data_IF_029570735429
#
_entry.id   IF_029570735429
#
_cell.length_a   1.000
_cell.length_b   1.000
_cell.length_c   1.000
_cell.angle_alpha   90.00
_cell.angle_beta   90.00
_cell.angle_gamma   90.00
#
_symmetry.space_group_name_H-M   'P 1'
#
loop_
_entity.id
_entity.type
_entity.pdbx_description
1 polymer ?
#
# COMPACT_ATOMS: atom_id res chain seq x y z
N UNK A 1 16.83 -19.06 -18.69
CA UNK A 1 17.79 -18.62 -17.37
C UNK A 1 16.49 -18.28 -16.39
N UNK A 2 15.81 -18.86 -15.24
CA UNK A 2 15.20 -18.46 -14.51
C UNK A 2 15.86 -18.33 -13.14
N UNK A 3 15.77 -16.42 -13.01
CA UNK A 3 16.24 -16.05 -11.78
C UNK A 3 15.04 -16.45 -10.30
N UNK A 4 15.74 -16.92 -9.17
CA UNK A 4 14.61 -17.24 -8.29
C UNK A 4 14.98 -17.24 -6.99
N UNK A 5 16.45 -16.15 -6.82
CA UNK A 5 16.85 -15.83 -5.56
C UNK A 5 17.24 -14.09 -5.73
N UNK A 6 17.22 -13.82 -4.52
CA UNK A 6 17.39 -12.36 -4.01
C UNK A 6 18.85 -11.80 -4.46
N UNK A 7 19.67 -10.82 -5.03
CA UNK A 7 20.46 -10.09 -4.63
C UNK A 7 21.05 -10.15 -6.19
N UNK A 8 22.86 -9.91 -5.64
CA UNK A 8 23.72 -9.47 -7.00
C UNK A 8 23.87 -10.93 -7.87
N UNK A 9 23.55 -11.12 -9.37
CA UNK A 9 23.66 -11.92 -10.06
C UNK A 9 24.83 -11.47 -11.29
N UNK A 10 25.57 -12.26 -11.42
CA UNK A 10 26.77 -12.09 -12.49
C UNK A 10 26.50 -12.82 -13.81
N UNK A 11 26.35 -12.22 -15.01
CA UNK A 11 25.76 -12.80 -15.86
C UNK A 11 27.17 -12.84 -16.52
N UNK A 12 27.91 -13.68 -17.46
CA UNK A 12 29.05 -13.73 -18.27
C UNK A 12 28.67 -14.32 -19.58
N UNK A 13 29.53 -14.41 -20.42
CA UNK A 13 29.48 -15.09 -21.56
C UNK A 13 30.45 -15.62 -22.38
N UNK A 14 30.47 -16.94 -23.07
CA UNK A 14 31.86 -17.54 -23.88
C UNK A 14 31.01 -18.07 -25.05
N UNK A 15 32.19 -18.03 -26.33
CA UNK A 15 31.59 -18.76 -27.70
C UNK A 15 31.86 -20.08 -27.95
N UNK A 16 31.51 -20.96 -28.53
CA UNK A 16 32.38 -21.65 -29.14
C UNK A 16 32.16 -22.17 -30.96
N UNK A 17 33.48 -22.39 -31.28
CA UNK A 17 33.20 -22.59 -33.09
C UNK A 17 32.61 -23.86 -33.54
N UNK A 18 32.39 -23.86 -34.69
CA UNK A 18 32.08 -25.36 -35.61
C UNK A 18 33.01 -26.25 -35.05
N UNK A 19 34.29 -26.11 -34.95
CA UNK A 19 34.94 -26.90 -34.74
C UNK A 19 35.27 -27.55 -33.13
N UNK A 20 34.73 -26.68 -32.12
CA UNK A 20 34.72 -26.95 -31.29
C UNK A 20 35.67 -26.27 -30.10
N UNK A 21 35.88 -25.62 -30.48
CA UNK A 21 37.14 -24.61 -30.04
C UNK A 21 36.14 -23.30 -28.84
N UNK A 22 36.22 -23.54 -27.76
CA UNK A 22 35.51 -22.37 -26.60
C UNK A 22 36.60 -21.40 -26.36
N UNK A 23 35.93 -19.93 -25.96
CA UNK A 23 36.40 -18.98 -25.59
C UNK A 23 36.78 -19.23 -24.05
N UNK A 24 37.37 -17.55 -23.64
CA UNK A 24 37.40 -17.17 -22.14
C UNK A 24 36.15 -16.67 -21.99
N UNK A 25 35.67 -16.94 -20.97
CA UNK A 25 34.32 -15.82 -20.43
C UNK A 25 34.64 -14.88 -20.18
N UNK A 26 33.34 -13.70 -20.66
CA UNK A 26 33.56 -12.39 -21.06
C UNK A 26 33.35 -11.54 -19.29
N UNK A 27 33.78 -10.48 -19.32
CA UNK A 27 33.66 -9.71 -17.59
C UNK A 27 32.13 -9.91 -17.06
N UNK A 28 32.32 -10.27 -16.11
CA UNK A 28 30.81 -10.39 -15.37
C UNK A 28 30.09 -8.67 -15.52
N UNK A 29 28.53 -8.74 -15.88
CA UNK A 29 27.79 -7.59 -15.45
C UNK A 29 27.09 -8.18 -14.57
N UNK A 30 26.51 -7.43 -13.40
CA UNK A 30 26.06 -7.24 -12.25
C UNK A 30 24.51 -7.15 -12.46
N UNK A 31 23.47 -7.49 -12.37
CA UNK A 31 22.30 -7.49 -11.79
C UNK A 31 21.63 -7.45 -10.38
N UNK A 32 21.17 -6.71 -9.96
CA UNK A 32 20.32 -7.12 -8.27
C UNK A 32 19.08 -6.98 -8.47
N UNK A 33 18.14 -8.33 -8.40
CA UNK A 33 17.09 -8.55 -8.18
C UNK A 33 16.86 -8.30 -6.59
N UNK A 34 15.42 -7.71 -6.50
CA UNK A 34 14.66 -7.70 -4.94
C UNK A 34 13.30 -8.64 -5.80
N UNK A 35 13.13 -9.60 -5.04
CA UNK A 35 12.12 -10.27 -5.06
C UNK A 35 10.86 -9.95 -3.58
N UNK A 36 11.49 -8.89 -2.94
CA UNK A 36 10.50 -9.76 -1.48
C UNK A 36 9.73 -8.27 -1.48
N UNK A 37 8.45 -9.01 -1.51
CA UNK A 37 7.38 -7.63 -1.22
C UNK A 37 7.75 -6.49 0.20
N UNK A 38 7.48 -5.31 -0.01
CA UNK A 38 7.47 -4.69 1.34
C UNK A 38 6.28 -5.53 2.23
N UNK A 39 6.25 -4.92 3.58
CA UNK A 39 5.14 -5.52 4.80
C UNK A 39 3.91 -5.03 4.53
N UNK A 40 3.14 -5.59 5.27
CA UNK A 40 1.52 -5.36 4.79
C UNK A 40 1.24 -3.79 5.26
N UNK A 41 0.92 -2.98 5.07
CA UNK A 41 0.52 -1.80 5.67
C UNK A 41 -0.25 -1.64 7.09
N UNK A 42 -0.08 -1.20 8.00
CA UNK A 42 -1.08 -0.84 9.26
C UNK A 42 -1.88 0.23 8.99
N UNK A 43 -2.77 0.51 9.12
CA UNK A 43 -3.47 1.86 9.20
C UNK A 43 -4.08 2.36 9.97
N UNK A 44 -4.01 3.51 10.73
CA UNK A 44 -5.34 3.88 11.34
C UNK A 44 -6.05 5.06 11.09
N UNK A 45 -7.59 5.55 11.63
CA UNK A 45 -8.24 6.61 10.84
C UNK A 45 -8.07 7.69 12.10
N UNK A 46 -8.70 8.97 11.36
CA UNK A 46 -8.96 9.91 12.50
C UNK A 46 -9.62 10.81 11.73
N UNK A 47 -10.99 11.65 12.62
CA UNK A 47 -11.90 13.03 12.21
C UNK A 47 -10.94 13.93 12.74
N UNK A 48 -10.17 14.54 12.25
CA UNK A 48 -9.25 15.73 13.40
C UNK A 48 -8.37 14.92 14.50
N UNK A 49 -8.87 15.22 15.84
CA UNK A 49 -8.21 15.10 17.16
C UNK A 49 -8.75 13.72 17.38
N UNK A 50 -9.55 12.95 16.91
CA UNK A 50 -10.42 11.47 17.64
C UNK A 50 -9.80 10.79 16.72
N UNK A 51 -9.51 9.70 17.19
CA UNK A 51 -8.86 8.05 16.44
C UNK A 51 -10.17 7.26 16.12
N UNK A 52 -11.07 6.90 15.20
CA UNK A 52 -11.51 6.04 14.64
C UNK A 52 -11.45 4.22 14.59
N UNK A 53 -11.74 3.67 15.53
CA UNK A 53 -11.72 2.48 15.66
C UNK A 53 -12.74 1.85 14.68
N UNK A 54 -11.95 0.29 14.20
CA UNK A 54 -13.01 -0.17 13.35
C UNK A 54 -14.48 -0.80 13.91
N UNK A 55 -15.30 -0.51 12.89
CA UNK A 55 -16.78 -0.57 13.30
C UNK A 55 -17.56 0.51 14.27
N UNK A 56 -16.50 1.91 14.52
CA UNK A 56 -17.09 3.36 14.48
C UNK A 56 -18.36 4.39 13.88
N UNK A 57 -18.73 4.94 14.26
CA UNK A 57 -19.40 5.92 13.33
C UNK A 57 -19.12 7.04 13.80
N UNK A 58 -19.66 7.92 12.34
CA UNK A 58 -18.97 9.11 12.91
C UNK A 58 -20.00 10.19 11.35
N UNK A 59 -19.87 11.43 12.15
CA UNK A 59 -20.52 12.22 11.20
C UNK A 59 -19.59 13.27 10.43
N UNK A 60 -18.80 13.47 10.79
CA UNK A 60 -17.21 14.00 9.98
C UNK A 60 -16.95 13.53 8.97
N UNK A 61 -17.10 14.25 7.83
CA UNK A 61 -16.60 14.31 6.93
C UNK A 61 -14.90 13.89 5.99
N UNK A 62 -14.41 14.71 6.91
CA UNK A 62 -12.96 14.91 6.67
C UNK A 62 -12.24 13.93 7.39
N UNK A 63 -11.84 13.06 7.20
CA UNK A 63 -10.83 12.01 7.56
C UNK A 63 -9.26 12.11 7.20
N UNK A 64 -8.83 11.13 8.30
CA UNK A 64 -7.12 11.22 7.65
C UNK A 64 -6.86 9.68 7.93
N UNK A 65 -6.20 9.33 7.05
CA UNK A 65 -5.53 7.63 7.20
C UNK A 65 -3.63 7.94 7.45
N UNK A 66 -4.06 7.34 8.17
CA UNK A 66 -2.48 7.17 8.63
C UNK A 66 -1.35 5.65 8.83
N UNK A 67 -0.27 5.57 8.21
CA UNK A 67 0.24 4.42 8.53
C UNK A 67 1.58 4.77 7.85
N UNK A 68 2.32 3.29 8.71
CA UNK A 68 4.27 2.59 8.41
C UNK A 68 4.26 1.74 7.10
N UNK A 69 5.57 1.93 6.74
CA UNK A 69 6.26 1.60 5.77
C UNK A 69 7.28 1.95 5.47
N UNK A 70 7.98 1.11 4.18
CA UNK A 70 9.52 1.55 4.45
C UNK A 70 9.79 2.97 3.57
N UNK A 71 10.62 3.48 3.68
CA UNK A 71 10.93 4.82 3.07
C UNK A 71 10.64 4.79 1.42
N UNK A 72 10.47 5.46 0.69
CA UNK A 72 10.23 5.46 -0.87
C UNK A 72 9.58 4.31 -1.48
N UNK A 73 8.44 3.57 -0.46
CA UNK A 73 7.85 2.83 -0.66
C UNK A 73 6.71 3.71 -1.46
N UNK A 74 5.84 3.13 -2.42
CA UNK A 74 4.41 3.72 -2.61
C UNK A 74 3.16 2.92 -1.68
N UNK A 75 2.60 3.35 -1.35
CA UNK A 75 1.10 2.97 -0.75
C UNK A 75 0.16 3.81 -1.71
N UNK A 76 -0.81 2.19 -1.73
CA UNK A 76 -2.36 2.62 -1.94
C UNK A 76 -3.65 2.31 -1.07
N UNK A 77 -4.14 3.16 -1.14
CA UNK A 77 -5.37 3.30 -0.17
C UNK A 77 -6.88 3.29 -0.89
N UNK A 78 -7.50 2.18 -0.40
CA UNK A 78 -8.50 1.54 -0.96
C UNK A 78 -9.88 1.98 0.31
N UNK A 79 -10.98 2.13 -0.70
CA UNK A 79 -12.02 2.30 0.31
C UNK A 79 -13.22 1.47 -0.37
N UNK A 80 -13.69 0.61 0.19
CA UNK A 80 -14.66 -0.68 -0.57
C UNK A 80 -13.71 -1.20 -1.64
N UNK A 81 -12.81 -1.55 -1.48
CA UNK A 81 -11.57 -2.06 -2.70
C UNK A 81 -11.99 -0.91 -4.00
N UNK A 82 -12.11 0.06 -3.99
CA UNK A 82 -11.65 0.94 -5.00
C UNK A 82 -10.21 1.69 -4.40
N UNK A 83 -9.76 2.09 -5.18
CA UNK A 83 -8.58 3.10 -4.71
C UNK A 83 -8.63 4.36 -5.13
N UNK A 84 -8.72 5.11 -3.91
CA UNK A 84 -8.97 6.38 -3.37
C UNK A 84 -7.75 7.04 -3.55
N UNK A 85 -6.65 7.10 -2.74
CA UNK A 85 -5.30 7.72 -2.84
C UNK A 85 -4.36 6.89 -3.33
N UNK A 86 -2.84 7.29 -3.71
CA UNK A 86 -1.95 6.86 -3.75
C UNK A 86 -0.54 7.85 -3.09
N UNK A 87 -0.18 7.38 -1.95
CA UNK A 87 0.51 8.13 -1.35
C UNK A 87 2.45 7.77 -1.31
N UNK A 88 3.57 8.43 -0.54
CA UNK A 88 4.93 7.69 -0.55
C UNK A 88 5.47 8.04 0.40
N UNK A 89 5.54 7.01 1.11
CA UNK A 89 6.25 6.58 2.40
C UNK A 89 7.62 7.92 2.51
N UNK A 90 7.03 8.29 3.67
CA UNK A 90 8.40 9.45 4.11
C UNK A 90 9.70 8.95 4.46
N UNK A 91 10.89 9.70 4.85
CA UNK A 91 12.07 9.90 5.12
C UNK A 91 11.84 8.72 6.63
N UNK A 92 11.11 9.25 7.34
CA UNK A 92 10.84 8.93 8.65
C UNK A 92 9.90 7.20 8.59
N UNK A 93 10.17 6.79 7.39
CA UNK A 93 8.83 5.43 7.32
C UNK A 93 7.13 5.64 7.72
N UNK A 94 6.63 7.19 7.66
CA UNK A 94 5.64 7.29 7.83
C UNK A 94 5.08 7.17 6.59
N UNK A 95 3.20 7.64 6.40
CA UNK A 95 2.45 7.93 6.01
C UNK A 95 1.49 8.66 6.12
N UNK A 96 0.86 9.87 5.16
CA UNK A 96 -0.63 9.95 5.64
C UNK A 96 -1.39 10.85 4.60
N UNK A 97 -2.20 10.16 4.52
CA UNK A 97 -3.70 10.71 3.49
C UNK A 97 -5.03 11.23 3.69
N UNK A 98 -5.05 12.53 3.66
CA UNK A 98 -6.65 13.20 3.91
C UNK A 98 -7.29 13.04 2.79
N UNK A 99 -8.83 12.73 3.45
CA UNK A 99 -9.66 12.80 2.50
C UNK A 99 -11.16 13.19 2.78
N UNK A 100 -11.98 13.63 1.87
CA UNK A 100 -13.57 13.74 2.41
C UNK A 100 -14.27 12.51 2.01
N UNK A 101 -15.32 11.99 2.63
CA UNK A 101 -16.26 11.74 2.21
C UNK A 101 -17.54 12.45 2.24
N UNK A 102 -17.84 11.90 1.41
CA UNK A 102 -19.69 12.63 0.68
C UNK A 102 -20.81 11.25 0.61
N UNK A 103 -20.54 10.25 0.93
CA UNK A 103 -21.55 9.35 0.76
C UNK A 103 -21.88 8.74 2.31
N UNK A 104 -23.11 8.47 2.66
CA UNK A 104 -23.13 7.67 3.97
C UNK A 104 -23.45 5.96 3.98
N UNK A 105 -22.95 5.79 4.95
CA UNK A 105 -22.75 3.81 5.00
C UNK A 105 -21.81 3.54 5.59
N UNK A 106 -21.10 2.74 5.54
CA UNK A 106 -20.04 1.63 5.73
C UNK A 106 -19.22 1.88 4.91
N UNK A 107 -17.94 2.52 5.27
CA UNK A 107 -16.35 2.31 4.41
C UNK A 107 -15.45 1.55 4.94
N UNK A 108 -14.94 0.65 4.07
CA UNK A 108 -13.99 -0.41 4.48
C UNK A 108 -12.75 0.04 4.06
N UNK A 109 -11.91 0.67 4.76
CA UNK A 109 -10.75 1.07 4.51
C UNK A 109 -9.71 0.14 4.56
N UNK A 110 -9.15 0.53 3.41
CA UNK A 110 -7.40 -1.04 3.55
C UNK A 110 -6.15 -0.25 2.38
N UNK A 111 -5.03 -0.70 2.47
CA UNK A 111 -4.01 -0.24 2.31
C UNK A 111 -2.93 -1.25 1.71
N UNK A 112 -2.31 -1.03 0.59
CA UNK A 112 -1.07 -1.69 -0.18
C UNK A 112 0.18 -1.54 -0.32
N UNK A 113 1.58 -1.42 0.12
CA UNK A 113 2.27 -0.82 -0.49
C UNK A 113 3.34 -1.77 -1.42
N UNK A 114 4.11 -0.85 -2.61
CA UNK A 114 4.95 -1.37 -3.41
C UNK A 114 6.36 -0.52 -3.23
N UNK A 115 7.48 -1.35 -3.43
CA UNK A 115 8.95 -1.21 -3.25
C UNK A 115 8.93 -0.37 -4.49
N UNK A 116 10.65 -0.01 -5.03
CA UNK A 116 10.73 0.66 -6.37
C UNK A 116 11.38 -0.39 -7.23
N UNK A 117 11.50 -1.68 -6.27
CA UNK A 117 11.42 -2.83 -7.43
C UNK A 117 9.89 -3.14 -7.97
N UNK A 118 8.88 -2.38 -7.31
CA UNK A 118 7.58 -2.78 -8.21
C UNK A 118 7.32 -4.24 -7.12
N UNK A 119 7.76 -5.15 -6.22
CA UNK A 119 7.52 -6.07 -5.62
C UNK A 119 6.03 -5.14 -4.67
N UNK A 120 4.80 -6.05 -4.44
CA UNK A 120 3.52 -5.50 -3.53
C UNK A 120 3.11 -6.20 -2.77
N UNK A 121 2.92 -5.43 -1.42
CA UNK A 121 2.41 -6.12 -0.59
C UNK A 121 1.21 -6.72 -0.43
N UNK A 122 0.42 -7.59 0.31
CA UNK A 122 -0.55 -7.78 0.50
C UNK A 122 -1.95 -6.36 0.74
N UNK A 123 -2.89 -6.84 0.66
CA UNK A 123 -4.09 -5.69 1.14
C UNK A 123 -4.25 -5.96 3.33
N UNK A 124 -4.29 -4.67 3.77
CA UNK A 124 -4.03 -4.49 4.75
C UNK A 124 -5.56 -5.57 5.50
N UNK A 125 -6.32 -5.46 6.62
CA UNK A 125 -7.07 -6.00 7.29
C UNK A 125 -8.01 -4.54 7.05
N UNK A 126 -9.02 -4.59 6.59
CA UNK A 126 -10.21 -3.52 6.48
C UNK A 126 -10.52 -2.80 8.14
N UNK A 127 -10.12 -1.40 7.90
CA UNK A 127 -10.75 -0.68 8.92
C UNK A 127 -12.41 -0.04 8.76
N UNK A 128 -13.51 -0.47 9.06
CA UNK A 128 -14.70 -0.04 8.76
C UNK A 128 -15.19 1.09 10.06
N UNK A 129 -15.47 1.85 8.78
CA UNK A 129 -16.16 3.21 9.17
C UNK A 129 -17.27 3.81 8.76
N UNK A 130 -18.47 3.64 9.77
CA UNK A 130 -19.66 4.08 9.52
C UNK A 130 -20.31 5.65 9.00
N UNK A 131 -20.01 6.22 8.01
CA UNK A 131 -20.49 7.81 8.19
C UNK A 131 -22.06 7.86 8.03
N UNK A 132 -22.60 8.63 8.84
CA UNK A 132 -23.86 9.56 8.72
C UNK A 132 -23.92 10.54 9.19
N UNK A 133 -25.06 11.59 8.15
CA UNK A 133 -25.10 12.72 8.37
C UNK A 133 -27.06 13.05 8.60
N UNK A 134 -27.61 12.09 8.55
CA UNK A 134 -28.93 11.87 8.63
C UNK A 134 -29.27 12.25 9.98
N UNK A 135 -30.19 13.76 10.36
CA UNK A 135 -30.01 13.56 11.57
C UNK A 135 -31.71 12.66 12.05
N UNK A 136 -31.77 12.57 12.78
CA UNK A 136 -33.15 11.75 13.66
C UNK A 136 -34.64 12.88 13.24
N UNK A 137 -35.67 12.18 13.23
CA UNK A 137 -36.76 12.86 12.77
C UNK A 137 -37.01 13.49 14.63
N UNK A 138 -37.71 14.64 14.00
CA UNK A 138 -38.21 15.52 15.63
C UNK A 138 -39.03 14.80 15.90
N UNK A 139 -38.95 14.56 17.56
CA UNK A 139 -39.84 13.99 18.40
C UNK A 139 -41.07 15.03 18.74
N UNK A 140 -42.47 14.41 18.66
CA UNK A 140 -43.40 14.99 18.59
C UNK A 140 -44.19 14.42 20.03
N UNK A 141 -44.72 15.29 21.18
CA UNK A 141 -45.58 14.36 22.49
C UNK A 141 -47.04 15.07 21.68
N UNK A 142 -48.17 14.23 22.09
CA UNK A 142 -49.35 14.10 22.11
C UNK A 142 -49.81 14.22 23.22
N UNK A 143 -51.13 15.29 23.21
CA UNK A 143 -51.80 15.47 24.89
C UNK A 143 -52.68 14.49 25.00
#
# INVERSE_FOLDING_TARGET
>A
MTITTEGDHALSASASDVAGNTSALSSAVHINFDITPPNTPAITVSNGTHGLLDGDSTNANTWTVNGTGNKGDTVKLYDNGTLIKTVTVDDNGKWSADMTITTEGDHALSASASDVAGNTSALSSAVHINFDITPPNTPAITL
#
